data_IF_780437438886
#
_entry.id   IF_780437438886
#
_cell.length_a   1.000
_cell.length_b   1.000
_cell.length_c   1.000
_cell.angle_alpha   90.00
_cell.angle_beta   90.00
_cell.angle_gamma   90.00
#
_symmetry.space_group_name_H-M   'P 1'
#
loop_
_entity.id
_entity.type
_entity.pdbx_description
1 polymer ?
#
# COMPACT_ATOMS: atom_id res chain seq x y z
N UNK A 1 19.37 -47.65 -31.49
CA UNK A 1 18.35 -46.65 -31.43
C UNK A 1 17.27 -46.75 -29.90
N UNK A 2 18.02 -46.09 -28.85
CA UNK A 2 16.65 -46.22 -28.00
C UNK A 2 15.90 -45.82 -27.92
N UNK A 3 14.52 -46.04 -28.44
CA UNK A 3 13.20 -45.85 -28.52
C UNK A 3 13.04 -45.40 -26.82
N UNK A 4 13.20 -44.31 -26.30
CA UNK A 4 12.10 -43.48 -25.57
C UNK A 4 10.75 -43.57 -25.93
N UNK A 5 9.84 -44.47 -24.98
CA UNK A 5 8.57 -44.58 -25.44
C UNK A 5 8.44 -42.80 -24.89
N UNK A 6 7.29 -42.28 -25.95
CA UNK A 6 6.43 -41.08 -25.61
C UNK A 6 5.97 -40.67 -24.28
N UNK A 7 7.12 -39.70 -23.84
CA UNK A 7 6.17 -39.70 -22.62
C UNK A 7 4.76 -39.17 -21.92
N UNK A 8 4.02 -39.82 -21.37
CA UNK A 8 2.72 -39.73 -20.77
C UNK A 8 2.19 -37.94 -21.42
N UNK A 9 1.54 -37.60 -22.03
CA UNK A 9 1.05 -36.01 -21.95
C UNK A 9 -0.38 -36.15 -21.14
N UNK A 10 -0.82 -35.35 -19.86
CA UNK A 10 -1.83 -35.31 -18.80
C UNK A 10 -2.63 -33.99 -19.17
N UNK A 11 -3.64 -33.72 -19.47
CA UNK A 11 -4.81 -32.64 -19.39
C UNK A 11 -5.27 -32.81 -17.92
N UNK A 12 -5.42 -31.61 -17.47
CA UNK A 12 -5.94 -31.40 -15.85
C UNK A 12 -6.97 -30.13 -15.98
N UNK A 13 -8.26 -29.92 -15.78
CA UNK A 13 -8.65 -28.57 -15.65
C UNK A 13 -8.54 -28.83 -13.73
N UNK A 14 -8.12 -27.72 -13.46
CA UNK A 14 -8.43 -27.02 -11.77
C UNK A 14 -9.09 -25.61 -11.28
N UNK A 15 -9.78 -25.87 -10.64
CA UNK A 15 -10.56 -24.79 -9.86
C UNK A 15 -10.02 -23.74 -9.44
N UNK A 16 -10.31 -22.77 -8.91
CA UNK A 16 -9.86 -21.54 -8.44
C UNK A 16 -11.28 -21.13 -7.73
N UNK A 17 -11.12 -21.38 -6.26
CA UNK A 17 -12.58 -21.20 -5.47
C UNK A 17 -12.31 -20.37 -4.65
N UNK A 18 -12.85 -18.78 -4.44
CA UNK A 18 -12.29 -17.94 -3.23
C UNK A 18 -13.92 -18.14 -2.61
N UNK A 19 -13.64 -18.03 -1.48
CA UNK A 19 -15.14 -17.88 -0.51
C UNK A 19 -14.07 -16.63 1.21
N UNK A 20 -14.79 -15.97 0.67
CA UNK A 20 -14.37 -14.73 2.13
C UNK A 20 -13.21 -14.16 2.03
N UNK A 21 -12.38 -14.23 0.86
CA UNK A 21 -11.23 -13.29 0.55
C UNK A 21 -10.15 -14.78 0.86
N UNK A 22 -10.20 -15.86 0.67
CA UNK A 22 -9.61 -17.13 1.02
C UNK A 22 -9.87 -17.80 -0.15
N UNK A 23 -8.56 -18.48 -0.79
CA UNK A 23 -8.47 -19.46 -1.88
C UNK A 23 -8.74 -21.15 -1.50
N UNK A 24 -9.50 -21.63 -1.84
CA UNK A 24 -9.17 -23.52 -1.77
C UNK A 24 -7.96 -23.73 -2.15
N UNK A 25 -7.40 -24.62 -0.97
CA UNK A 25 -6.06 -25.34 -1.57
C UNK A 25 -6.51 -26.87 -1.35
N UNK A 26 -6.72 -27.80 -2.17
CA UNK A 26 -6.39 -29.12 -1.41
C UNK A 26 -5.41 -30.15 -1.21
N UNK A 27 -5.03 -30.94 -0.54
CA UNK A 27 -4.19 -31.95 -0.11
C UNK A 27 -4.17 -33.07 -1.09
N UNK A 28 -3.17 -33.77 -1.53
CA UNK A 28 -3.44 -35.04 -2.53
C UNK A 28 -3.39 -35.74 -1.11
N UNK A 29 -3.83 -37.16 -1.51
CA UNK A 29 -3.71 -38.19 -0.33
C UNK A 29 -2.47 -38.73 -0.53
N UNK A 30 -1.96 -39.76 -0.11
CA UNK A 30 -0.86 -40.50 0.21
C UNK A 30 -0.88 -41.30 -0.96
N UNK A 31 -1.42 -42.05 -1.33
CA UNK A 31 -2.19 -43.37 -2.57
C UNK A 31 -1.98 -42.27 -4.12
N UNK A 32 -2.02 -40.74 -4.14
CA UNK A 32 -1.85 -40.46 -5.43
C UNK A 32 -0.51 -40.03 -5.52
N UNK A 33 -0.35 -39.43 -6.90
CA UNK A 33 0.98 -39.53 -7.68
C UNK A 33 1.73 -37.47 -6.73
N UNK A 34 2.42 -37.89 -6.74
CA UNK A 34 3.15 -36.77 -5.59
C UNK A 34 2.35 -36.46 -4.09
N UNK A 35 2.53 -37.69 -3.49
CA UNK A 35 1.74 -37.65 -2.06
C UNK A 35 2.09 -36.63 -0.98
N UNK A 36 0.51 -35.69 -0.37
CA UNK A 36 0.88 -34.98 0.29
C UNK A 36 0.79 -33.74 -0.16
N UNK A 37 1.71 -33.26 -1.44
CA UNK A 37 1.60 -31.77 -1.92
C UNK A 37 0.00 -31.37 -2.38
N UNK A 38 0.07 -29.93 -2.60
CA UNK A 38 -1.30 -29.25 -2.16
C UNK A 38 -1.44 -28.89 -3.73
N UNK A 39 -2.57 -28.79 -3.92
CA UNK A 39 -2.77 -28.32 -5.51
C UNK A 39 -4.23 -27.73 -5.21
N UNK A 40 -4.80 -27.25 -6.37
CA UNK A 40 -5.64 -26.69 -6.88
C UNK A 40 -7.06 -28.12 -7.26
N UNK A 41 -7.91 -28.03 -6.56
CA UNK A 41 -8.72 -28.88 -6.32
C UNK A 41 -9.50 -29.00 -8.27
N UNK A 42 -9.39 -30.83 -8.87
CA UNK A 42 -9.85 -30.26 -9.85
C UNK A 42 -9.40 -31.89 -10.80
N UNK A 43 -9.35 -32.22 -11.77
CA UNK A 43 -9.10 -33.68 -12.10
C UNK A 43 -8.54 -33.85 -13.78
N UNK A 44 -8.18 -34.84 -14.44
CA UNK A 44 -7.78 -35.10 -15.72
C UNK A 44 -9.31 -35.22 -16.47
N UNK A 45 -8.76 -34.40 -17.71
CA UNK A 45 -9.81 -34.97 -18.68
C UNK A 45 -10.10 -35.97 -19.09
N UNK A 46 -11.35 -36.64 -19.67
CA UNK A 46 -11.71 -37.42 -20.51
C UNK A 46 -11.59 -37.56 -21.68
N UNK A 47 -11.41 -38.68 -22.95
CA UNK A 47 -11.82 -38.28 -24.32
C UNK A 47 -13.20 -37.48 -24.34
N UNK A 48 -13.05 -36.63 -25.11
CA UNK A 48 -14.16 -35.85 -26.11
C UNK A 48 -15.23 -34.89 -25.05
N UNK A 49 -13.99 -34.44 -23.48
CA UNK A 49 -14.96 -33.66 -22.74
C UNK A 49 -14.37 -32.49 -22.34
N UNK A 50 -14.91 -31.49 -22.51
CA UNK A 50 -14.53 -30.12 -22.05
C UNK A 50 -13.84 -30.07 -20.78
N UNK A 51 -12.98 -29.29 -21.06
CA UNK A 51 -12.26 -28.88 -19.44
C UNK A 51 -12.98 -28.16 -18.80
N UNK A 52 -14.38 -27.53 -18.92
CA UNK A 52 -15.12 -27.14 -17.91
C UNK A 52 -16.29 -28.24 -17.88
N UNK A 53 -16.35 -29.12 -17.97
CA UNK A 53 -17.34 -30.48 -18.27
C UNK A 53 -16.76 -31.35 -17.17
N UNK A 54 -15.30 -31.88 -17.56
CA UNK A 54 -14.30 -32.09 -16.62
C UNK A 54 -14.63 -32.00 -14.86
N UNK A 55 -14.30 -30.37 -15.05
CA UNK A 55 -13.93 -29.59 -13.56
C UNK A 55 -14.97 -29.43 -12.82
N UNK A 56 -16.25 -30.13 -13.49
CA UNK A 56 -17.71 -29.70 -12.81
C UNK A 56 -17.81 -31.37 -12.56
N UNK A 57 -17.26 -32.30 -13.24
CA UNK A 57 -17.60 -33.52 -12.74
C UNK A 57 -16.65 -34.17 -11.85
N UNK A 58 -15.16 -33.97 -11.72
CA UNK A 58 -14.21 -33.92 -10.89
C UNK A 58 -14.65 -33.64 -9.38
N UNK A 59 -15.06 -31.98 -9.49
CA UNK A 59 -15.77 -31.78 -7.87
C UNK A 59 -16.61 -32.11 -7.80
N UNK A 60 -17.50 -32.62 -8.04
CA UNK A 60 -19.31 -33.62 -7.77
C UNK A 60 -18.51 -34.72 -7.15
N UNK A 61 -17.79 -35.35 -7.99
CA UNK A 61 -16.77 -36.67 -7.46
C UNK A 61 -15.89 -36.89 -6.03
N UNK A 62 -15.24 -35.81 -6.05
CA UNK A 62 -13.92 -35.78 -5.17
C UNK A 62 -13.87 -34.94 -4.09
N UNK A 63 -15.00 -34.19 -4.31
CA UNK A 63 -15.67 -33.07 -3.03
C UNK A 63 -17.14 -32.61 -3.08
N UNK A 64 -18.35 -33.34 -3.66
CA UNK A 64 -19.22 -33.40 -3.24
C UNK A 64 -19.96 -32.32 -3.51
N UNK A 65 -19.46 -31.40 -4.59
CA UNK A 65 -19.94 -30.06 -4.97
C UNK A 65 -20.28 -29.89 -6.34
N UNK A 66 -21.31 -28.92 -6.53
CA UNK A 66 -21.84 -28.44 -7.81
C UNK A 66 -21.09 -27.16 -8.30
N UNK A 67 -20.42 -26.98 -9.04
CA UNK A 67 -20.06 -25.52 -9.29
C UNK A 67 -20.34 -24.88 -10.70
N UNK A 68 -20.27 -23.87 -10.72
CA UNK A 68 -20.59 -23.00 -12.24
C UNK A 68 -18.91 -22.37 -12.38
N UNK A 69 -18.83 -22.81 -13.37
CA UNK A 69 -17.18 -22.76 -13.93
C UNK A 69 -17.51 -21.19 -14.57
N UNK A 70 -16.40 -20.60 -14.30
CA UNK A 70 -16.29 -18.90 -14.54
C UNK A 70 -15.49 -18.44 -15.39
N UNK A 71 -14.30 -17.48 -15.27
CA UNK A 71 -13.19 -17.32 -16.73
C UNK A 71 -12.69 -18.44 -16.42
N UNK A 72 -11.39 -18.31 -17.26
CA UNK A 72 -10.34 -19.56 -17.21
C UNK A 72 -9.17 -18.04 -17.11
N UNK A 73 -8.44 -18.78 -16.44
CA UNK A 73 -6.92 -18.34 -16.47
C UNK A 73 -5.82 -18.54 -17.82
N UNK A 74 -4.72 -18.42 -18.24
CA UNK A 74 -3.82 -19.11 -19.07
C UNK A 74 -3.26 -20.43 -18.62
N UNK A 75 -3.59 -21.19 -19.41
CA UNK A 75 -2.77 -22.46 -19.63
C UNK A 75 -1.50 -23.13 -19.48
N UNK A 76 -0.89 -23.49 -18.46
CA UNK A 76 0.32 -23.49 -18.52
C UNK A 76 0.43 -25.10 -18.66
N UNK A 77 1.71 -25.43 -19.12
CA UNK A 77 2.44 -27.20 -19.13
C UNK A 77 3.59 -26.59 -18.35
N UNK A 78 3.82 -27.96 -17.41
CA UNK A 78 4.94 -28.64 -17.12
C UNK A 78 5.31 -29.88 -16.92
N UNK A 79 6.72 -30.17 -16.94
CA UNK A 79 7.21 -31.66 -17.47
C UNK A 79 8.06 -31.92 -16.22
N UNK A 80 7.81 -33.43 -15.66
CA UNK A 80 8.48 -33.93 -14.64
C UNK A 80 9.33 -34.89 -15.21
N UNK A 81 9.94 -35.81 -15.11
CA UNK A 81 11.02 -36.72 -15.73
C UNK A 81 10.11 -37.34 -15.97
N UNK A 82 9.14 -38.14 -15.49
CA UNK A 82 8.23 -39.11 -16.26
C UNK A 82 7.04 -38.85 -16.66
N UNK A 83 6.37 -37.46 -17.09
CA UNK A 83 4.98 -37.13 -17.66
C UNK A 83 5.14 -35.83 -17.91
N UNK A 84 4.31 -35.25 -18.61
CA UNK A 84 4.00 -34.12 -18.86
C UNK A 84 2.81 -33.75 -18.42
N UNK A 85 2.36 -32.35 -17.69
CA UNK A 85 0.84 -32.19 -17.64
C UNK A 85 0.77 -30.97 -18.27
N UNK A 86 -0.82 -30.70 -18.57
CA UNK A 86 -1.24 -29.44 -19.03
C UNK A 86 -2.56 -28.62 -18.36
N UNK A 87 -2.11 -27.66 -17.30
CA UNK A 87 -3.16 -27.40 -16.18
C UNK A 87 -4.31 -26.24 -16.98
N UNK A 88 -5.41 -26.28 -17.19
CA UNK A 88 -6.69 -25.57 -17.57
C UNK A 88 -7.26 -24.83 -16.08
N UNK A 89 -6.29 -23.96 -15.93
CA UNK A 89 -7.46 -23.06 -14.74
C UNK A 89 -8.64 -22.67 -14.85
N UNK A 90 -9.80 -22.59 -14.07
CA UNK A 90 -10.63 -21.84 -13.77
C UNK A 90 -11.36 -21.35 -12.64
N UNK A 91 -11.61 -19.96 -12.73
CA UNK A 91 -12.27 -19.18 -11.52
C UNK A 91 -13.69 -20.51 -11.33
N UNK A 92 -13.78 -20.88 -10.09
CA UNK A 92 -15.65 -21.44 -9.80
C UNK A 92 -16.07 -21.45 -8.59
N UNK A 93 -17.56 -21.15 -9.04
CA UNK A 93 -17.87 -20.98 -7.77
C UNK A 93 -19.34 -21.78 -7.30
N UNK A 94 -18.80 -22.46 -6.23
CA UNK A 94 -20.17 -23.53 -5.23
C UNK A 94 -21.37 -23.08 -5.17
N UNK A 95 -22.31 -23.62 -5.88
CA UNK A 95 -23.24 -23.25 -6.26
C UNK A 95 -24.26 -24.08 -5.32
N UNK A 96 -24.04 -25.44 -5.02
CA UNK A 96 -24.67 -26.44 -3.72
C UNK A 96 -23.75 -27.45 -3.19
N UNK A 97 -23.61 -27.83 -2.48
CA UNK A 97 -22.92 -28.96 -1.29
C UNK A 97 -22.03 -28.42 -0.11
N UNK A 98 -22.07 -29.61 0.19
CA UNK A 98 -20.22 -29.15 1.37
C UNK A 98 -19.59 -29.97 1.08
N UNK A 99 -17.96 -29.39 1.26
CA UNK A 99 -17.34 -29.92 0.86
C UNK A 99 -17.20 -31.37 1.36
N UNK A 100 -16.69 -32.45 0.96
CA UNK A 100 -16.27 -33.73 1.36
C UNK A 100 -15.74 -34.26 1.51
N UNK A 101 -14.28 -34.76 1.70
CA UNK A 101 -13.15 -35.17 0.85
C UNK A 101 -12.74 -36.68 0.58
N UNK A 102 -13.20 -36.63 -0.69
CA UNK A 102 -13.18 -38.24 -0.95
C UNK A 102 -11.81 -39.10 -1.54
N UNK A 103 -10.98 -37.86 -2.04
CA UNK A 103 -9.30 -38.58 -2.24
C UNK A 103 -8.50 -37.79 -1.64
N UNK A 104 -9.01 -36.52 -1.44
CA UNK A 104 -7.64 -35.69 -1.03
C UNK A 104 -8.08 -35.65 0.59
N UNK A 105 -6.16 -35.90 1.25
CA UNK A 105 -6.05 -35.90 2.98
C UNK A 105 -6.61 -35.12 3.12
N UNK A 106 -6.59 -33.69 2.98
CA UNK A 106 -7.00 -32.18 3.74
C UNK A 106 -7.43 -31.11 2.73
N UNK A 107 -8.16 -29.96 2.62
CA UNK A 107 -8.33 -28.65 2.75
C UNK A 107 -7.66 -27.64 3.37
N UNK A 108 -7.64 -26.37 2.93
CA UNK A 108 -7.53 -25.59 3.57
C UNK A 108 -7.79 -23.85 2.64
N UNK A 109 -8.25 -22.84 3.49
CA UNK A 109 -9.01 -21.10 2.98
C UNK A 109 -7.38 -20.58 3.20
N UNK A 110 -6.49 -20.31 2.62
CA UNK A 110 -5.47 -19.33 2.61
C UNK A 110 -6.01 -17.86 2.17
N UNK A 111 -5.28 -16.88 2.59
CA UNK A 111 -4.95 -15.56 1.66
C UNK A 111 -4.01 -15.90 0.72
N UNK A 112 -4.63 -14.94 -0.76
CA UNK A 112 -4.10 -15.05 -1.49
C UNK A 112 -1.95 -14.74 -1.43
N UNK A 113 -2.17 -14.27 -0.66
CA UNK A 113 -0.21 -14.16 -0.28
C UNK A 113 0.40 -15.19 0.77
N UNK A 114 -0.14 -16.09 1.21
CA UNK A 114 0.21 -17.07 2.10
C UNK A 114 -0.31 -18.36 1.45
N UNK A 115 -0.59 -18.58 -0.25
CA UNK A 115 -0.63 -19.67 -0.22
C UNK A 115 1.22 -20.25 -0.98
N UNK A 116 1.76 -19.68 -1.09
CA UNK A 116 3.75 -19.85 -0.81
C UNK A 116 3.78 -20.61 0.28
N UNK A 117 2.89 -20.82 1.37
CA UNK A 117 3.18 -21.37 2.60
C UNK A 117 3.49 -22.47 2.49
N UNK A 118 2.55 -23.10 1.57
CA UNK A 118 2.06 -24.42 1.40
C UNK A 118 3.49 -25.61 0.45
N UNK A 119 3.68 -26.71 0.52
CA UNK A 119 3.86 -27.44 -0.20
C UNK A 119 3.33 -28.07 -1.53
N UNK A 120 3.82 -26.68 -2.83
CA UNK A 120 2.61 -27.31 -3.55
C UNK A 120 3.21 -28.36 -5.04
N UNK A 121 2.48 -28.84 -5.53
CA UNK A 121 2.56 -29.70 -6.70
C UNK A 121 3.49 -28.62 -7.75
N UNK A 122 4.62 -28.64 -8.43
CA UNK A 122 5.36 -28.17 -9.22
C UNK A 122 4.69 -27.33 -10.42
N UNK A 123 3.65 -27.95 -10.90
CA UNK A 123 2.43 -27.20 -11.71
C UNK A 123 2.08 -26.48 -11.44
N UNK A 124 1.57 -26.13 -10.09
CA UNK A 124 0.27 -25.39 -9.80
C UNK A 124 1.40 -24.16 -9.62
N UNK A 125 2.43 -23.85 -9.34
CA UNK A 125 3.16 -22.38 -8.99
C UNK A 125 2.95 -21.37 -10.22
N UNK A 126 3.12 -21.80 -11.39
CA UNK A 126 2.81 -20.36 -12.54
C UNK A 126 1.16 -20.05 -12.12
N UNK A 127 -0.13 -20.97 -11.84
CA UNK A 127 -0.97 -20.68 -11.50
C UNK A 127 -1.76 -19.66 -10.37
N UNK A 128 -0.52 -20.01 -9.28
CA UNK A 128 -0.41 -19.47 -8.18
C UNK A 128 0.01 -17.77 -8.09
N UNK A 129 0.99 -18.16 -8.98
CA UNK A 129 1.52 -16.38 -9.26
C UNK A 129 0.57 -15.90 -10.58
N UNK A 130 -0.14 -16.46 -11.48
CA UNK A 130 -1.49 -15.81 -12.38
C UNK A 130 -2.69 -15.20 -11.68
N UNK A 131 -3.01 -16.18 -9.99
CA UNK A 131 -3.87 -15.52 -9.12
C UNK A 131 -3.67 -14.79 -8.79
N UNK A 132 -2.48 -14.51 -8.29
CA UNK A 132 -2.01 -13.51 -6.89
C UNK A 132 -1.46 -12.13 -8.23
N UNK A 133 -1.17 -12.26 -8.99
CA UNK A 133 -1.01 -10.94 -10.13
C UNK A 133 -2.56 -10.44 -10.60
N UNK A 134 -3.71 -11.58 -10.42
CA UNK A 134 -4.69 -10.96 -10.78
C UNK A 134 -6.06 -10.61 -9.15
N UNK A 135 -5.70 -11.22 -8.21
CA UNK A 135 -6.19 -11.12 -7.11
C UNK A 135 -5.64 -10.91 -6.10
N UNK A 136 -3.87 -10.63 -5.96
CA UNK A 136 -3.32 -10.43 -4.68
C UNK A 136 -3.78 -9.05 -4.18
N UNK A 137 -4.30 -8.67 -2.92
CA UNK A 137 -4.63 -7.08 -2.65
C UNK A 137 -3.80 -5.66 -3.65
N UNK A 138 -4.83 -5.74 -3.95
CA UNK A 138 -4.76 -4.53 -5.15
C UNK A 138 -3.67 -3.51 -4.44
N UNK A 139 -4.05 -3.39 -3.19
CA UNK A 139 -2.55 -2.38 -2.77
C UNK A 139 -1.36 -2.89 -2.10
N UNK A 140 -1.35 -4.38 -2.52
CA UNK A 140 0.43 -4.69 -2.59
C UNK A 140 0.82 -4.49 -3.77
N UNK A 141 0.05 -4.07 -5.04
CA UNK A 141 0.77 -4.09 -6.32
C UNK A 141 1.87 -2.95 -6.47
N UNK A 142 2.05 -1.85 -5.37
CA UNK A 142 2.70 -1.30 -5.65
C UNK A 142 3.69 -0.83 -4.35
N UNK A 143 4.80 -0.40 -4.29
CA UNK A 143 5.49 -0.07 -2.97
C UNK A 143 5.07 1.24 -2.12
N UNK A 144 4.91 1.13 -1.16
CA UNK A 144 4.40 2.77 -0.75
C UNK A 144 5.54 2.87 0.51
N UNK A 145 5.66 3.91 0.16
CA UNK A 145 6.08 5.20 1.50
C UNK A 145 5.03 6.14 1.56
N UNK A 146 3.92 5.87 2.96
CA UNK A 146 3.44 6.51 3.73
C UNK A 146 4.09 7.64 4.01
N UNK A 147 4.05 8.87 3.03
CA UNK A 147 4.20 10.30 3.47
C UNK A 147 3.58 10.76 4.40
N UNK A 148 2.88 10.41 4.78
CA UNK A 148 1.66 11.05 5.99
C UNK A 148 1.39 10.41 7.10
N UNK A 149 1.43 10.01 8.03
CA UNK A 149 0.49 9.60 9.17
C UNK A 149 0.89 10.05 10.55
N UNK A 150 -0.14 10.05 11.68
CA UNK A 150 0.56 10.44 13.39
C UNK A 150 0.08 8.92 13.89
N UNK A 151 1.32 8.85 15.12
CA UNK A 151 1.26 7.84 15.70
C UNK A 151 0.64 8.72 17.47
N UNK A 152 0.33 7.81 17.60
CA UNK A 152 -0.81 8.76 18.84
C UNK A 152 -0.50 7.61 19.95
N UNK A 153 -0.22 8.03 20.91
CA UNK A 153 0.28 7.46 22.18
C UNK A 153 0.22 7.77 23.78
N UNK A 154 -0.86 7.39 24.45
CA UNK A 154 -1.04 8.28 25.85
C UNK A 154 -0.11 7.83 26.63
N UNK A 155 0.77 7.27 26.31
CA UNK A 155 1.86 6.91 27.20
C UNK A 155 2.80 8.29 27.43
N UNK A 156 2.49 9.23 26.45
CA UNK A 156 2.95 10.63 26.23
C UNK A 156 2.08 11.56 26.25
N UNK A 157 2.48 12.62 26.59
CA UNK A 157 2.07 13.98 26.75
C UNK A 157 1.21 14.60 25.81
N UNK A 158 -0.44 14.63 25.84
CA UNK A 158 -1.01 14.94 24.63
C UNK A 158 -1.64 16.47 25.03
N UNK A 159 -1.52 17.73 24.58
CA UNK A 159 -1.86 18.92 24.47
C UNK A 159 -2.86 18.80 23.76
N UNK A 160 -4.11 19.47 24.19
CA UNK A 160 -5.62 19.45 23.24
C UNK A 160 -5.56 20.61 22.62
N UNK A 161 -5.69 20.83 21.04
CA UNK A 161 -5.43 21.83 20.29
C UNK A 161 -6.79 22.10 19.88
N UNK A 162 -7.20 23.44 20.15
CA UNK A 162 -8.73 24.02 20.02
C UNK A 162 -9.49 23.31 20.67
N UNK A 163 -9.31 22.40 21.69
CA UNK A 163 -10.60 21.40 22.47
C UNK A 163 -10.51 19.98 21.89
N UNK A 164 -9.62 19.71 21.15
CA UNK A 164 -9.85 18.22 20.80
C UNK A 164 -8.21 17.56 21.11
N UNK A 165 -8.60 16.35 21.49
CA UNK A 165 -7.22 15.20 21.73
C UNK A 165 -7.96 13.93 20.82
N UNK A 166 -6.99 13.25 20.08
CA UNK A 166 -7.39 12.56 19.53
C UNK A 166 -7.37 11.09 19.85
N UNK A 167 -8.24 10.11 19.30
CA UNK A 167 -7.95 8.37 19.57
C UNK A 167 -6.70 8.01 19.39
N UNK A 168 -5.84 7.00 20.04
CA UNK A 168 -4.81 6.51 19.82
C UNK A 168 -4.40 5.93 18.55
N UNK A 169 -3.63 5.99 17.73
CA UNK A 169 -2.86 4.81 16.92
C UNK A 169 -1.56 4.09 17.59
N UNK A 170 -1.29 3.49 17.97
CA UNK A 170 -0.17 2.84 18.10
C UNK A 170 0.77 2.52 16.92
N UNK A 171 2.18 2.05 16.71
CA UNK A 171 3.12 1.77 15.91
C UNK A 171 2.54 0.17 15.50
N UNK A 172 1.77 -0.58 16.66
CA UNK A 172 1.12 -1.73 16.22
C UNK A 172 0.25 -1.53 15.55
N UNK A 173 -0.78 -0.90 15.81
CA UNK A 173 -2.00 -0.72 15.09
C UNK A 173 -2.15 0.62 14.31
N UNK A 174 -1.34 0.88 13.73
CA UNK A 174 -0.76 1.48 11.94
C UNK A 174 0.12 0.10 11.03
N UNK A 175 0.84 -0.75 11.83
CA UNK A 175 1.20 -1.62 10.90
C UNK A 175 0.30 -2.72 10.78
N UNK A 176 -0.35 -2.86 11.44
CA UNK A 176 -2.10 -3.56 11.38
C UNK A 176 -2.71 -3.73 10.30
N UNK A 177 -3.18 -1.92 10.70
CA UNK A 177 -3.82 -1.56 9.28
C UNK A 177 -3.50 -1.67 7.82
N UNK A 178 -1.95 -1.27 7.75
CA UNK A 178 -1.33 -1.61 6.70
C UNK A 178 -0.58 -2.72 6.36
N UNK A 179 -1.17 -3.52 6.80
CA UNK A 179 -0.78 -5.29 6.23
C UNK A 179 -1.39 -5.95 5.31
N UNK A 180 -1.96 -5.16 4.65
CA UNK A 180 -2.57 -5.42 3.02
C UNK A 180 -1.63 -4.49 2.21
N UNK A 181 -0.65 -3.94 2.60
CA UNK A 181 0.15 -3.10 1.86
C UNK A 181 1.44 -3.56 1.51
N UNK A 182 2.09 -3.09 0.58
CA UNK A 182 4.04 -3.21 0.48
C UNK A 182 4.12 -2.39 1.14
N UNK A 183 3.96 -2.07 2.47
CA UNK A 183 4.62 -0.89 3.24
C UNK A 183 6.23 -0.81 3.02
N UNK A 184 6.90 -0.03 2.94
CA UNK A 184 7.91 -0.10 2.89
C UNK A 184 9.14 1.31 3.35
N UNK A 185 8.26 1.64 4.26
CA UNK A 185 8.76 2.97 5.19
C UNK A 185 7.33 3.94 4.99
N UNK A 186 8.10 5.61 5.53
CA UNK A 186 6.72 6.21 6.01
C UNK A 186 7.08 7.64 6.84
N UNK A 187 6.52 8.21 6.47
CA UNK A 187 6.98 9.69 7.54
C UNK A 187 6.05 10.42 8.75
N UNK A 188 6.20 9.88 9.73
CA UNK A 188 5.54 10.19 10.88
C UNK A 188 5.80 11.61 11.44
N UNK A 189 4.59 11.85 11.12
CA UNK A 189 4.23 13.44 11.73
C UNK A 189 3.67 13.86 12.72
N UNK A 190 4.58 14.73 13.62
CA UNK A 190 3.88 14.91 14.71
C UNK A 190 2.72 15.97 14.50
N UNK A 191 1.63 14.90 15.36
CA UNK A 191 0.40 16.01 15.59
C UNK A 191 0.15 17.41 16.13
N UNK A 192 -0.44 18.57 15.76
CA UNK A 192 -0.52 19.96 16.94
C UNK A 192 -0.45 19.35 18.18
N UNK A 193 -1.39 18.48 18.55
CA UNK A 193 -1.54 17.79 20.27
C UNK A 193 -0.14 17.61 20.58
N UNK A 194 0.83 17.61 20.45
CA UNK A 194 2.33 16.95 20.66
C UNK A 194 3.40 18.25 20.88
N UNK A 195 2.19 19.46 20.40
CA UNK A 195 3.43 20.79 20.60
C UNK A 195 4.75 20.47 20.19
N UNK A 196 5.96 20.69 20.94
CA UNK A 196 7.48 20.48 20.68
C UNK A 196 7.64 19.45 21.12
N UNK A 197 6.69 18.39 21.68
CA UNK A 197 7.44 16.98 22.80
C UNK A 197 7.58 16.27 21.99
N UNK A 198 9.18 15.78 21.81
CA UNK A 198 9.65 15.08 20.56
C UNK A 198 9.31 13.25 20.95
N UNK A 199 8.76 13.22 22.51
CA UNK A 199 9.03 11.83 23.05
C UNK A 199 8.10 10.81 22.22
N UNK A 200 7.30 11.31 21.54
CA UNK A 200 6.30 10.32 21.39
C UNK A 200 6.94 9.63 19.67
N UNK A 201 7.55 11.01 19.26
CA UNK A 201 8.30 11.18 17.75
C UNK A 201 9.10 10.34 17.69
N UNK A 202 10.18 10.21 18.76
CA UNK A 202 11.40 9.28 18.79
C UNK A 202 10.93 7.70 19.12
N UNK A 203 10.52 7.80 20.27
CA UNK A 203 9.91 6.17 20.64
C UNK A 203 9.04 5.27 19.19
N UNK A 204 8.58 6.47 18.00
CA UNK A 204 7.62 5.77 17.24
C UNK A 204 9.01 5.55 16.07
N UNK A 205 9.73 5.99 16.22
CA UNK A 205 10.78 6.26 14.93
C UNK A 205 11.79 4.96 15.32
N UNK A 206 12.63 4.77 16.48
CA UNK A 206 12.94 3.44 17.20
C UNK A 206 11.96 1.99 16.97
N UNK A 207 10.77 2.49 17.08
CA UNK A 207 10.06 1.17 17.37
C UNK A 207 9.80 0.65 15.23
N UNK A 208 9.51 1.76 14.45
CA UNK A 208 9.32 1.13 13.28
C UNK A 208 10.73 1.26 12.08
N UNK A 209 12.08 1.88 12.94
CA UNK A 209 12.98 1.00 12.38
C UNK A 209 13.42 2.29 11.31
N UNK A 210 14.17 2.28 10.53
CA UNK A 210 15.38 3.18 9.96
C UNK A 210 14.66 2.98 8.86
N UNK A 211 13.53 2.69 8.05
CA UNK A 211 13.03 2.81 6.84
C UNK A 211 12.31 4.14 7.19
N UNK A 212 11.51 4.40 8.46
CA UNK A 212 10.74 5.36 8.62
C UNK A 212 11.46 6.90 8.74
N UNK A 213 10.92 7.93 8.68
CA UNK A 213 11.28 8.91 9.15
C UNK A 213 10.42 10.06 9.76
N UNK A 214 10.78 10.78 10.25
CA UNK A 214 10.38 12.32 11.38
C UNK A 214 10.14 13.40 10.56
N UNK A 215 8.89 14.00 10.77
CA UNK A 215 8.47 15.45 10.72
C UNK A 215 8.31 15.87 11.85
N UNK A 216 9.35 16.58 12.27
CA UNK A 216 8.33 17.03 13.77
C UNK A 216 8.03 18.90 13.99
N UNK A 217 7.66 19.18 15.45
CA UNK A 217 7.56 20.86 15.24
C UNK A 217 8.47 21.16 16.44
N UNK A 218 9.11 22.32 16.08
CA UNK A 218 10.51 22.96 16.77
C UNK A 218 10.07 24.18 16.87
N UNK A 219 10.63 24.96 17.98
CA UNK A 219 10.23 26.61 18.53
C UNK A 219 11.41 27.42 17.72
N UNK A 220 11.04 28.36 17.00
CA UNK A 220 12.26 29.10 16.57
C UNK A 220 13.49 29.19 17.41
N UNK A 221 13.54 29.23 18.72
CA UNK A 221 14.67 28.80 19.71
C UNK A 221 15.53 27.36 19.64
N UNK A 222 15.10 26.58 18.93
CA UNK A 222 15.48 25.48 19.08
C UNK A 222 16.76 25.27 18.82
N UNK A 223 18.07 24.66 19.37
CA UNK A 223 19.49 24.84 19.29
C UNK A 223 19.54 24.12 18.00
N UNK A 224 21.05 24.58 17.35
CA UNK A 224 21.74 23.90 16.13
C UNK A 224 21.75 21.67 16.75
N UNK A 225 22.08 22.28 17.94
CA UNK A 225 22.51 20.72 18.38
C UNK A 225 21.39 20.09 18.28
N UNK A 226 20.46 20.46 18.98
CA UNK A 226 19.01 19.62 18.88
C UNK A 226 18.52 18.94 17.66
N UNK A 227 18.79 19.83 16.61
CA UNK A 227 18.13 19.76 15.37
C UNK A 227 19.38 18.17 14.60
N UNK A 228 20.25 18.29 14.68
CA UNK A 228 21.66 17.38 15.07
C UNK A 228 21.64 16.41 15.16
N UNK A 229 20.77 16.45 16.43
CA UNK A 229 20.29 14.74 17.74
C UNK A 229 19.06 14.82 17.12
N UNK A 230 18.49 15.48 16.40
CA UNK A 230 16.71 14.79 15.72
C UNK A 230 17.16 14.16 14.08
N UNK A 231 18.24 14.51 13.38
CA UNK A 231 18.92 14.38 12.29
C UNK A 231 19.29 13.13 12.40
N UNK A 232 20.38 12.50 13.41
CA UNK A 232 20.41 11.39 13.84
C UNK A 232 19.76 10.38 14.31
N UNK A 233 18.40 10.76 15.11
CA UNK A 233 17.22 9.79 15.19
C UNK A 233 16.09 9.65 13.66
N UNK A 234 16.62 9.89 12.58
CA UNK A 234 15.84 9.91 11.74
C UNK A 234 14.63 11.04 11.33
N UNK A 235 14.71 12.23 12.06
CA UNK A 235 13.82 13.06 11.10
C UNK A 235 14.32 13.87 9.98
N UNK A 236 13.43 14.19 9.59
CA UNK A 236 14.13 15.06 7.99
C UNK A 236 13.10 16.04 7.59
N UNK A 237 12.60 16.38 8.28
CA UNK A 237 11.37 17.70 8.35
C UNK A 237 11.08 18.80 9.58
N UNK A 238 10.44 19.85 9.49
CA UNK A 238 9.75 20.48 10.46
C UNK A 238 8.74 20.94 9.64
N UNK A 239 7.58 20.89 10.18
CA UNK A 239 6.26 21.07 9.63
C UNK A 239 5.69 22.26 10.55
N UNK A 240 5.07 23.68 9.74
CA UNK A 240 4.25 24.75 9.83
C UNK A 240 2.87 24.52 9.91
N UNK A 241 2.39 24.52 11.01
CA UNK A 241 0.81 24.49 11.01
C UNK A 241 0.27 25.93 10.81
N UNK A 242 -0.10 26.67 10.09
CA UNK A 242 -0.75 27.92 9.47
C UNK A 242 -2.08 27.52 9.27
N UNK A 243 -3.02 26.88 9.21
CA UNK A 243 -4.40 26.58 9.26
C UNK A 243 -4.89 26.82 10.77
N UNK A 244 -4.69 25.77 11.44
CA UNK A 244 -5.03 25.64 12.94
C UNK A 244 -4.44 26.48 14.07
N UNK A 245 -3.28 27.20 13.86
CA UNK A 245 -2.79 27.50 14.88
C UNK A 245 -1.48 27.12 15.39
N UNK A 246 -0.48 26.42 14.80
CA UNK A 246 0.87 25.99 15.17
C UNK A 246 1.59 27.24 16.76
N UNK A 247 2.38 26.31 17.13
CA UNK A 247 3.33 26.85 18.09
C UNK A 247 4.20 27.81 17.21
N UNK A 248 4.39 28.20 15.96
CA UNK A 248 5.50 29.12 15.04
C UNK A 248 4.55 29.55 13.90
N UNK A 249 4.29 31.16 13.67
CA UNK A 249 3.48 31.63 12.37
C UNK A 249 4.56 31.97 11.22
N UNK A 250 4.02 32.35 10.52
CA UNK A 250 4.11 32.33 9.46
C UNK A 250 5.86 33.12 9.09
N UNK A 251 5.96 34.35 9.85
CA UNK A 251 7.52 34.95 10.09
C UNK A 251 8.51 34.89 10.58
N UNK A 252 8.27 33.12 10.80
CA UNK A 252 9.88 32.36 11.00
C UNK A 252 9.93 30.97 10.17
N UNK A 253 8.89 31.34 8.94
CA UNK A 253 9.00 30.32 7.97
C UNK A 253 10.25 30.49 7.61
N UNK A 254 10.64 31.47 6.56
CA UNK A 254 11.97 31.44 5.89
C UNK A 254 13.03 31.30 6.52
N UNK A 255 13.66 32.00 7.72
CA UNK A 255 14.52 32.07 8.44
C UNK A 255 14.93 30.22 9.03
N UNK A 256 13.79 29.72 9.53
CA UNK A 256 13.77 28.43 9.93
C UNK A 256 13.97 27.78 8.93
N UNK A 257 13.61 27.53 7.81
CA UNK A 257 13.63 27.28 6.23
C UNK A 257 15.05 26.80 5.54
N UNK A 258 15.80 28.00 5.93
CA UNK A 258 16.99 28.49 5.23
C UNK A 258 17.65 27.34 6.35
N UNK A 259 17.73 27.77 7.86
CA UNK A 259 18.57 27.29 8.74
C UNK A 259 18.47 25.56 9.07
N UNK A 260 17.18 24.75 8.75
CA UNK A 260 17.32 23.20 8.90
C UNK A 260 17.70 22.71 7.53
N UNK A 261 17.44 23.45 6.55
CA UNK A 261 18.11 23.07 5.32
C UNK A 261 19.31 23.03 4.82
N UNK A 262 20.10 24.16 5.52
CA UNK A 262 21.69 24.50 5.76
C UNK A 262 22.74 23.51 6.82
N UNK A 263 21.53 23.09 7.66
CA UNK A 263 22.39 22.30 8.54
C UNK A 263 22.37 20.78 8.55
N UNK A 264 21.22 20.50 7.59
CA UNK A 264 20.94 18.76 8.14
C UNK A 264 19.98 18.43 6.71
N UNK A 265 20.16 19.54 5.63
CA UNK A 265 19.27 19.14 4.51
C UNK A 265 17.64 19.09 5.15
N UNK A 266 17.15 19.76 5.65
CA UNK A 266 15.21 19.28 5.75
C UNK A 266 14.88 20.14 5.03
N UNK A 267 13.81 19.93 4.52
CA UNK A 267 12.67 20.52 4.00
C UNK A 267 11.76 21.03 5.04
N UNK A 268 10.55 21.75 4.78
CA UNK A 268 9.60 22.32 5.57
C UNK A 268 8.03 22.38 5.14
N UNK A 269 6.97 21.47 6.03
CA UNK A 269 6.10 21.03 5.72
C UNK A 269 4.98 22.14 6.12
N UNK A 270 3.89 22.70 5.26
CA UNK A 270 2.50 23.29 5.42
C UNK A 270 1.71 22.66 5.37
N UNK A 271 1.06 22.74 6.89
CA UNK A 271 -0.65 22.51 6.83
C UNK A 271 -1.05 23.91 6.56
N UNK A 272 -1.99 24.21 5.40
CA UNK A 272 -1.97 25.49 5.28
C UNK A 272 -3.26 25.49 4.62
N UNK A 273 -4.07 25.96 4.43
CA UNK A 273 -5.20 26.44 3.70
C UNK A 273 -4.99 27.13 2.10
N UNK A 274 -5.57 26.28 1.32
CA UNK A 274 -4.93 27.31 -0.17
C UNK A 274 -5.48 28.61 -0.52
N UNK A 275 -6.21 28.62 0.30
CA UNK A 275 -6.86 30.74 0.25
C UNK A 275 -5.63 31.27 0.80
N UNK A 276 -4.76 31.08 1.44
CA UNK A 276 -3.59 31.68 2.02
C UNK A 276 -2.46 31.87 1.27
N UNK A 277 -2.19 30.43 0.29
CA UNK A 277 -1.33 30.43 -0.92
C UNK A 277 -0.78 31.84 -0.97
N UNK A 278 -1.88 32.37 -1.88
CA UNK A 278 -1.34 33.73 -2.68
C UNK A 278 -0.91 34.76 -1.73
N UNK A 279 -0.81 34.56 -0.74
CA UNK A 279 0.20 35.74 0.38
C UNK A 279 1.70 35.03 0.62
N UNK A 280 2.03 33.69 0.20
CA UNK A 280 3.11 32.89 0.88
C UNK A 280 3.88 32.72 -0.97
N UNK A 281 3.24 32.85 -1.78
CA UNK A 281 3.53 32.11 -3.05
C UNK A 281 4.95 33.13 -3.29
N UNK A 282 5.86 33.78 -3.32
CA UNK A 282 7.08 34.95 -3.50
C UNK A 282 8.16 33.85 -2.43
N UNK A 283 7.66 33.94 -0.96
CA UNK A 283 8.03 33.34 -0.04
C UNK A 283 8.57 31.80 -0.57
N UNK A 284 7.43 30.91 -0.85
CA UNK A 284 7.69 29.46 -1.29
C UNK A 284 8.34 28.73 -2.40
N UNK A 285 8.73 29.72 -3.17
CA UNK A 285 9.07 29.29 -4.57
C UNK A 285 10.57 29.38 -4.59
N UNK A 286 11.16 30.84 -3.20
CA UNK A 286 12.50 30.80 -2.70
C UNK A 286 13.02 30.11 -1.78
N UNK A 287 12.27 29.13 -1.60
CA UNK A 287 12.68 28.53 -0.47
C UNK A 287 13.22 27.38 -0.44
N UNK A 288 14.42 26.52 0.03
CA UNK A 288 15.34 25.49 -0.65
C UNK A 288 14.40 24.12 -0.77
N UNK A 289 13.51 24.14 -0.11
CA UNK A 289 12.63 22.24 0.09
C UNK A 289 11.44 22.69 0.45
N UNK A 290 10.13 22.77 0.07
CA UNK A 290 9.01 22.87 0.44
C UNK A 290 8.16 21.59 0.32
N UNK A 291 7.27 21.11 1.16
CA UNK A 291 5.71 20.01 0.70
C UNK A 291 4.82 21.06 1.25
N UNK A 292 3.40 20.86 0.77
CA UNK A 292 2.06 21.47 0.92
C UNK A 292 1.35 19.84 1.37
N UNK A 293 0.87 20.15 2.47
CA UNK A 293 -0.20 18.76 2.78
C UNK A 293 -1.47 18.92 1.93
N UNK A 294 -2.47 17.71 1.81
CA UNK A 294 -3.79 17.34 1.62
C UNK A 294 -3.81 18.40 0.67
N UNK A 295 -3.49 18.24 -0.09
CA UNK A 295 -3.71 19.03 -1.88
C UNK A 295 -4.15 20.52 -1.67
N UNK A 296 -3.73 21.30 -0.22
CA UNK A 296 -3.94 22.61 -0.01
C UNK A 296 -5.48 23.04 0.28
N UNK A 297 -6.27 21.72 0.39
CA UNK A 297 -7.27 21.85 1.36
C UNK A 297 -8.58 22.22 0.45
N UNK A 298 -8.23 23.73 -0.34
CA UNK A 298 -9.74 24.15 -1.09
C UNK A 298 -9.33 24.62 -2.16
N UNK A 299 -10.41 24.61 -2.78
CA UNK A 299 -10.19 24.53 -4.49
C UNK A 299 -10.04 25.93 -4.78
N UNK A 300 -10.45 27.05 -4.24
CA UNK A 300 -10.24 28.38 -4.26
C UNK A 300 -8.53 28.94 -4.94
N UNK A 301 -7.72 28.54 -3.77
CA UNK A 301 -6.21 28.65 -3.73
C UNK A 301 -5.69 26.97 -4.80
N UNK A 302 -6.21 26.38 -5.55
CA UNK A 302 -5.30 25.56 -6.31
C UNK A 302 -4.94 25.75 -7.64
N UNK A 303 -5.25 27.15 -8.39
CA UNK A 303 -4.73 27.16 -9.23
C UNK A 303 -3.18 28.30 -8.83
N UNK A 304 -2.94 28.91 -7.64
CA UNK A 304 -1.95 28.92 -6.75
C UNK A 304 -1.10 27.72 -6.46
N UNK A 305 -1.77 26.74 -6.26
CA UNK A 305 -0.62 25.20 -5.80
C UNK A 305 -0.04 24.44 -7.02
N UNK A 306 -0.78 25.08 -8.32
CA UNK A 306 -0.52 24.49 -9.58
C UNK A 306 1.09 25.12 -10.01
N UNK A 307 0.72 26.71 -9.54
CA UNK A 307 1.60 27.79 -10.17
C UNK A 307 3.64 27.39 -8.89
N UNK A 308 2.89 26.90 -7.65
CA UNK A 308 3.96 26.12 -6.86
C UNK A 308 4.69 25.07 -7.43
N UNK A 309 3.82 24.02 -7.95
CA UNK A 309 4.32 22.73 -8.29
C UNK A 309 5.37 22.95 -9.38
N UNK A 310 4.55 23.64 -10.30
CA UNK A 310 5.35 24.10 -11.38
C UNK A 310 7.01 24.64 -11.27
N UNK A 311 7.02 25.40 -9.96
CA UNK A 311 8.32 25.79 -9.07
C UNK A 311 9.51 24.28 -8.34
N UNK A 312 8.47 23.39 -8.01
CA UNK A 312 9.35 22.13 -7.48
C UNK A 312 8.81 22.09 -6.08
N UNK A 313 7.49 23.38 -6.09
CA UNK A 313 6.91 22.76 -4.40
C UNK A 313 6.40 21.40 -4.95
N UNK A 314 6.45 20.24 -3.20
CA UNK A 314 5.70 18.73 -3.44
C UNK A 314 4.33 19.17 -3.29
N UNK A 315 4.09 17.79 -2.92
CA UNK A 315 1.94 18.31 -2.63
C UNK A 315 2.13 16.78 -1.86
N UNK A 316 1.73 16.63 -0.78
CA UNK A 316 0.95 15.52 0.07
C UNK A 316 -0.25 14.99 -1.09
N UNK A 317 -0.10 13.89 -1.46
CA UNK A 317 -1.89 13.16 -1.96
C UNK A 317 -2.41 12.61 -1.35
N UNK A 318 -3.09 13.53 0.05
CA UNK A 318 -3.36 12.51 1.07
C UNK A 318 -4.78 13.53 1.50
N UNK A 319 -5.55 13.12 2.62
CA UNK A 319 -6.51 13.62 3.18
C UNK A 319 -7.80 14.15 2.18
N UNK A 320 -7.89 13.29 0.90
CA UNK A 320 -8.99 13.52 0.16
C UNK A 320 -10.57 13.58 0.55
N UNK A 321 -11.02 13.47 2.40
CA UNK A 321 -11.81 13.85 2.78
C UNK A 321 -12.19 15.08 3.13
N UNK A 322 -10.91 16.03 3.06
CA UNK A 322 -10.63 16.90 3.84
C UNK A 322 -10.77 18.46 2.30
N UNK A 323 -11.39 17.98 1.21
CA UNK A 323 -11.06 18.72 -0.24
C UNK A 323 -12.23 18.69 -0.86
N UNK A 324 -12.75 20.21 -1.05
CA UNK A 324 -13.65 20.53 -1.45
C UNK A 324 -14.01 20.32 -3.24
N UNK A 325 -13.19 19.66 -4.26
CA UNK A 325 -13.22 19.50 -5.03
C UNK A 325 -12.45 18.27 -5.86
N UNK A 326 -12.62 17.95 -7.33
CA UNK A 326 -12.33 16.20 -7.53
C UNK A 326 -11.29 16.22 -7.74
N UNK A 327 -10.80 15.03 -6.76
CA UNK A 327 -9.23 14.84 -6.77
C UNK A 327 -8.51 13.96 -7.61
N UNK A 328 -9.73 13.60 -8.49
CA UNK A 328 -8.73 13.12 -9.76
C UNK A 328 -7.93 13.84 -10.69
N UNK A 329 -9.32 14.87 -10.91
CA UNK A 329 -8.54 15.84 -11.80
C UNK A 329 -7.61 17.07 -11.05
N UNK A 330 -7.33 16.70 -10.14
CA UNK A 330 -6.42 17.68 -9.22
C UNK A 330 -5.06 16.79 -8.89
N UNK A 331 -4.67 15.57 -9.19
CA UNK A 331 -4.00 14.54 -9.41
C UNK A 331 -3.72 14.32 -10.66
N UNK A 332 -4.38 14.74 -11.68
CA UNK A 332 -3.85 14.68 -13.05
C UNK A 332 -2.93 16.28 -13.67
N UNK A 333 -3.79 17.51 -12.55
CA UNK A 333 -3.58 18.57 -13.32
C UNK A 333 -2.30 18.69 -12.30
N UNK A 334 -1.73 18.43 -11.10
CA UNK A 334 -0.64 18.55 -10.54
C UNK A 334 0.72 17.33 -10.91
N UNK A 335 0.03 16.34 -11.41
CA UNK A 335 1.08 15.25 -12.02
C UNK A 335 1.55 15.73 -13.26
N UNK A 336 0.82 16.66 -14.29
CA UNK A 336 0.77 17.07 -15.28
C UNK A 336 1.90 18.34 -15.36
N UNK A 337 1.90 19.03 -14.25
CA UNK A 337 2.36 20.49 -14.08
C UNK A 337 3.93 19.89 -14.06
N UNK A 338 3.66 18.68 -13.17
CA UNK A 338 5.52 17.81 -12.17
C UNK A 338 4.84 16.90 -11.90
N UNK A 339 5.54 15.58 -12.51
CA UNK A 339 5.48 14.03 -12.18
C UNK A 339 6.19 14.11 -10.88
N UNK A 340 6.76 14.48 -10.27
CA UNK A 340 7.60 14.35 -9.30
C UNK A 340 7.26 14.57 -8.18
N UNK A 341 6.52 15.99 -8.20
CA UNK A 341 5.56 16.95 -7.38
C UNK A 341 4.95 15.91 -5.99
N UNK A 342 3.39 15.01 -6.50
CA UNK A 342 2.84 14.43 -5.76
C UNK A 342 3.77 13.26 -4.93
N UNK A 343 3.12 13.24 -3.91
CA UNK A 343 3.48 11.75 -2.69
C UNK A 343 2.28 11.66 -2.07
N UNK A 344 2.24 10.21 -2.08
CA UNK A 344 0.91 9.87 -1.15
C UNK A 344 1.24 9.13 0.29
N UNK A 345 -0.18 9.46 0.97
CA UNK A 345 0.00 9.04 2.26
C UNK A 345 -1.40 8.66 2.29
N UNK A 346 -1.47 8.09 4.05
CA UNK A 346 -2.86 7.49 4.33
C UNK A 346 -3.50 8.64 5.26
N UNK A 347 -2.75 9.51 5.83
CA UNK A 347 -3.19 10.86 6.31
C UNK A 347 -4.06 10.00 8.21
N UNK A 348 -3.61 8.94 8.57
CA UNK A 348 -3.96 8.02 9.68
C UNK A 348 -3.48 8.57 10.71
N UNK A 349 -4.61 8.45 11.94
CA UNK A 349 -5.97 7.95 11.99
C UNK A 349 -7.09 8.85 11.32
N UNK A 350 -6.55 9.97 10.32
CA UNK A 350 -7.49 11.02 10.17
C UNK A 350 -8.09 11.90 10.92
N UNK A 351 -6.98 12.36 11.86
CA UNK A 351 -7.55 13.35 13.22
C UNK A 351 -8.63 14.25 12.09
N UNK A 352 -9.79 14.58 13.12
CA UNK A 352 -10.40 15.81 12.50
C UNK A 352 -10.80 15.88 10.96
N UNK A 353 -10.57 14.61 10.10
CA UNK A 353 -11.50 14.62 8.40
C UNK A 353 -12.68 14.17 8.61
N UNK A 354 -13.47 15.42 7.62
CA UNK A 354 -14.74 14.89 7.65
C UNK A 354 -15.24 13.34 7.48
N UNK A 355 -14.19 12.94 6.17
CA UNK A 355 -14.04 10.96 6.08
C UNK A 355 -13.10 11.25 6.13
N UNK A 356 -13.05 10.07 6.98
CA UNK A 356 -11.62 9.01 7.06
C UNK A 356 -10.71 8.50 5.79
N UNK A 357 -9.32 8.71 6.06
CA UNK A 357 -8.85 7.48 4.97
C UNK A 357 -9.95 6.41 4.91
N UNK A 358 -9.74 5.43 3.30
CA UNK A 358 -9.98 4.03 3.04
C UNK A 358 -9.08 3.88 1.81
N UNK A 359 -9.12 2.54 1.61
CA UNK A 359 -8.38 1.92 0.69
C UNK A 359 -8.51 2.86 -0.61
N UNK A 360 -9.75 2.70 -0.84
CA UNK A 360 -10.24 3.18 -2.20
C UNK A 360 -9.53 4.68 -2.58
N UNK A 361 -8.66 5.70 -2.04
CA UNK A 361 -8.06 6.57 -1.83
C UNK A 361 -6.57 6.10 -2.27
N UNK A 362 -6.60 5.11 -1.64
CA UNK A 362 -5.05 4.64 -2.36
C UNK A 362 -5.26 3.87 -4.40
N UNK A 363 -6.34 3.46 -4.42
CA UNK A 363 -7.11 2.75 -5.35
C UNK A 363 -6.89 3.75 -6.63
N UNK A 364 -7.65 4.64 -5.97
CA UNK A 364 -8.15 6.19 -7.07
C UNK A 364 -7.00 6.61 -8.09
N UNK A 365 -5.55 6.61 -7.12
CA UNK A 365 -4.33 7.16 -7.53
C UNK A 365 -4.21 6.27 -8.62
N UNK A 366 -4.01 5.51 -8.41
CA UNK A 366 -3.74 4.11 -9.39
C UNK A 366 -4.64 3.81 -10.35
N UNK A 367 -5.88 4.37 -10.27
CA UNK A 367 -6.69 4.09 -11.38
C UNK A 367 -6.26 5.78 -12.08
N UNK A 368 -6.39 6.89 -11.20
CA UNK A 368 -6.07 8.34 -12.04
C UNK A 368 -4.90 8.03 -12.89
N UNK A 369 -4.17 8.12 -12.53
CA UNK A 369 -2.95 8.45 -13.05
C UNK A 369 -2.17 7.34 -13.89
N UNK A 370 -2.25 6.01 -13.66
CA UNK A 370 -1.70 4.67 -14.30
C UNK A 370 -0.83 4.19 -13.67
N UNK A 371 -0.29 3.10 -13.91
CA UNK A 371 0.32 2.68 -13.04
C UNK A 371 2.04 2.85 -13.08
N UNK A 372 2.95 3.11 -14.04
CA UNK A 372 3.85 4.10 -13.96
C UNK A 372 3.79 5.19 -13.21
N UNK A 373 3.00 5.95 -13.12
CA UNK A 373 3.14 7.23 -12.20
C UNK A 373 2.27 7.39 -10.92
N UNK A 374 1.74 6.11 -10.73
CA UNK A 374 1.27 5.73 -9.43
C UNK A 374 1.98 5.37 -8.62
N UNK A 375 2.93 4.39 -9.02
CA UNK A 375 4.61 3.78 -8.61
C UNK A 375 5.25 4.65 -8.18
N UNK A 376 5.44 6.18 -8.75
CA UNK A 376 5.97 7.38 -8.35
C UNK A 376 5.69 7.89 -7.19
N UNK A 377 4.32 8.49 -7.26
CA UNK A 377 3.84 8.70 -6.57
C UNK A 377 3.37 8.28 -4.95
N UNK A 378 3.24 6.78 -4.88
CA UNK A 378 3.58 5.80 -3.66
C UNK A 378 4.90 5.62 -3.16
N UNK A 379 5.83 6.17 -3.56
CA UNK A 379 7.22 5.39 -3.60
C UNK A 379 8.34 6.51 -3.67
N UNK A 380 8.56 6.51 -5.25
CA UNK A 380 9.62 7.29 -5.36
C UNK A 380 10.23 8.54 -5.35
N UNK A 381 8.84 9.19 -5.67
CA UNK A 381 9.28 11.01 -5.46
C UNK A 381 9.42 10.88 -3.85
N UNK A 382 8.82 10.55 -2.44
CA UNK A 382 8.20 10.55 -0.98
C UNK A 382 9.80 10.22 -0.60
N UNK A 383 10.10 8.93 -1.04
CA UNK A 383 11.81 7.94 -0.75
C UNK A 383 12.69 8.86 -1.19
N UNK A 384 12.54 9.41 -2.06
CA UNK A 384 13.54 10.78 -2.23
C UNK A 384 13.76 11.77 -1.89
N UNK A 385 12.84 12.75 -1.28
CA UNK A 385 12.32 13.90 -1.05
C UNK A 385 12.61 13.83 0.67
N UNK A 386 12.23 12.96 1.01
CA UNK A 386 12.78 12.72 2.28
C UNK A 386 13.76 12.03 2.52
N UNK A 387 14.70 11.66 1.60
CA UNK A 387 16.02 10.96 1.94
C UNK A 387 16.39 9.82 2.47
N UNK A 388 14.77 8.61 2.35
CA UNK A 388 15.11 7.65 3.21
C UNK A 388 16.12 6.65 2.89
N UNK A 389 16.39 5.80 3.34
CA UNK A 389 17.25 5.03 3.11
C UNK A 389 16.62 3.87 2.10
N UNK A 390 17.15 3.29 0.94
CA UNK A 390 17.19 2.52 0.10
C UNK A 390 16.64 1.04 0.63
N UNK A 391 15.34 0.02 0.08
CA UNK A 391 15.04 -0.86 1.19
C UNK A 391 15.96 -2.11 -0.03
#
# INVERSE_FOLDING_TARGET
MNGSSPKKHIHVACALIERDGLVLAAQRSSTMSMPLKWEFPGGKLEADESAEECLQRELLEELGVTITVGRALPQHTHSYDSFTVTLYPFFATILTGAITLHEHAAITLLPADELHTLDWAEADWPVIGEYQRNHGSPLKRFPLFDSHFHIIDRRFQLTPNNGYLPDDLTCKEYLSQLSGYDLRGGAIVSGSFQAFDQSCLLDALHTLGPLFVGVTQLPVTVSDQEILDLDGAGVRAVRFNLKRGGSEGVQHLDTMARRVHELVGWHVELYVDSRDLDGLFETLVVLPAVSIDHLGLAKEGFGTLLKLVERGVRVKATGFGRVDFDVPTALRELYAANPQALMFGSDLPSTRAPRPYSDSDFLLVAETLGDEAARAVFYDNAAKFYRALPV
#
